data_IF_480412270508
#
_entry.id   IF_480412270508
#
_cell.length_a   1.000
_cell.length_b   1.000
_cell.length_c   1.000
_cell.angle_alpha   90.00
_cell.angle_beta   90.00
_cell.angle_gamma   90.00
#
_symmetry.space_group_name_H-M   'P 1'
#
loop_
_entity.id
_entity.type
_entity.pdbx_description
1 polymer ?
#
# COMPACT_ATOMS: atom_id res chain seq x y z
N UNK A 1 13.55 5.63 -0.41
CA UNK A 1 11.89 6.20 -0.33
C UNK A 1 12.22 7.23 0.10
N UNK A 2 11.54 8.30 -0.36
CA UNK A 2 11.01 10.12 0.47
C UNK A 2 10.24 9.09 0.99
N UNK A 3 10.40 9.25 2.16
CA UNK A 3 8.67 8.37 3.52
C UNK A 3 7.88 9.44 3.66
N UNK A 4 6.92 9.57 2.01
CA UNK A 4 5.63 9.99 2.64
C UNK A 4 4.89 9.91 4.30
N UNK A 5 4.87 10.83 4.31
CA UNK A 5 3.88 10.60 5.70
C UNK A 5 2.79 9.86 5.47
N UNK A 6 2.20 9.31 6.90
CA UNK A 6 1.14 8.70 6.57
C UNK A 6 -0.19 9.27 6.57
N UNK A 7 -0.07 10.95 6.98
CA UNK A 7 -1.05 11.86 6.00
C UNK A 7 -1.16 12.15 4.60
N UNK A 8 -0.13 12.00 4.32
CA UNK A 8 -0.37 12.37 2.66
C UNK A 8 -0.89 11.05 1.95
N UNK A 9 -0.19 10.03 2.50
CA UNK A 9 -0.51 8.69 1.72
C UNK A 9 -2.47 8.80 1.79
N UNK A 10 -2.84 8.97 2.87
CA UNK A 10 -4.50 9.12 3.33
C UNK A 10 -5.04 10.15 1.97
N UNK A 11 -4.16 11.03 2.71
CA UNK A 11 -5.05 12.33 1.69
C UNK A 11 -4.70 12.22 -0.15
N UNK A 12 -3.98 11.47 -0.54
CA UNK A 12 -3.74 10.62 -2.06
C UNK A 12 -5.14 9.35 -2.72
N UNK A 13 -5.15 8.67 -1.13
CA UNK A 13 -6.52 7.80 -1.34
C UNK A 13 -7.46 8.46 -0.95
N UNK A 14 -8.02 9.37 -0.64
CA UNK A 14 -9.11 10.34 -0.79
C UNK A 14 -9.26 10.61 -2.21
N UNK A 15 -8.15 11.57 -2.58
CA UNK A 15 -8.18 11.77 -3.96
C UNK A 15 -8.25 11.13 -5.10
N UNK A 16 -7.74 9.79 -4.57
CA UNK A 16 -8.33 9.02 -5.60
C UNK A 16 -9.29 8.24 -5.90
N UNK A 17 -9.62 7.86 -4.37
CA UNK A 17 -11.39 7.09 -4.36
C UNK A 17 -12.47 8.30 -4.60
N UNK A 18 -12.52 9.21 -4.13
CA UNK A 18 -13.33 9.96 -3.09
C UNK A 18 -13.88 11.22 -4.41
N UNK A 19 -12.27 11.72 -4.97
CA UNK A 19 -12.33 12.76 -5.80
C UNK A 19 -12.14 12.15 -7.64
N UNK A 20 -11.85 10.81 -7.65
CA UNK A 20 -11.76 10.47 -8.55
C UNK A 20 -10.27 10.88 -9.96
N UNK A 21 -9.45 11.43 -8.83
CA UNK A 21 -8.50 12.02 -9.69
C UNK A 21 -7.70 10.74 -10.04
N UNK A 22 -6.90 11.28 -11.17
CA UNK A 22 -6.26 9.74 -12.14
C UNK A 22 -4.70 9.16 -11.24
N UNK A 23 -4.66 8.40 -11.30
CA UNK A 23 -3.30 7.82 -10.66
C UNK A 23 -1.78 8.36 -11.40
N UNK A 24 -2.01 9.13 -12.66
CA UNK A 24 -1.19 9.67 -13.75
C UNK A 24 -0.95 11.50 -12.77
N UNK A 25 -2.15 11.91 -12.77
CA UNK A 25 -2.43 13.30 -12.24
C UNK A 25 -1.86 13.44 -11.09
N UNK A 26 -2.40 11.97 -9.64
CA UNK A 26 -1.43 11.92 -8.84
C UNK A 26 -0.16 11.93 -8.94
N UNK A 27 0.43 10.72 -9.27
CA UNK A 27 2.14 10.58 -9.59
C UNK A 27 2.91 11.61 -9.83
N UNK A 28 2.54 12.33 -10.94
CA UNK A 28 2.68 14.00 -11.65
C UNK A 28 2.86 14.91 -10.16
N UNK A 29 1.67 14.93 -9.39
CA UNK A 29 1.76 16.06 -8.47
C UNK A 29 2.44 16.01 -6.89
N UNK A 30 2.76 14.35 -7.10
CA UNK A 30 3.05 14.19 -5.54
C UNK A 30 4.95 13.25 -5.99
N UNK A 31 5.17 13.68 -6.65
CA UNK A 31 6.31 12.80 -7.36
C UNK A 31 6.58 11.32 -7.49
N UNK A 32 5.57 10.50 -7.03
CA UNK A 32 5.50 9.61 -7.26
C UNK A 32 6.14 8.48 -8.58
N UNK A 33 6.73 7.74 -8.48
CA UNK A 33 6.85 6.36 -9.69
C UNK A 33 4.51 5.82 -9.64
N UNK A 34 4.38 5.63 -10.90
CA UNK A 34 3.43 5.46 -10.95
C UNK A 34 2.95 3.86 -10.96
N UNK A 35 3.45 2.99 -10.49
CA UNK A 35 3.37 1.69 -10.35
C UNK A 35 3.26 1.46 -8.35
N UNK A 36 4.33 2.43 -7.81
CA UNK A 36 4.29 2.79 -6.60
C UNK A 36 3.22 3.10 -5.85
N UNK A 37 2.48 4.55 -6.77
CA UNK A 37 1.34 4.60 -6.39
C UNK A 37 -0.14 4.17 -6.38
N UNK A 38 0.16 2.96 -7.80
CA UNK A 38 -0.59 2.03 -7.66
C UNK A 38 -1.00 0.95 -6.77
N UNK A 39 0.46 0.18 -6.63
CA UNK A 39 0.21 -0.43 -5.33
C UNK A 39 -0.26 -0.14 -4.40
N UNK A 40 0.26 0.84 -4.00
CA UNK A 40 0.15 1.84 -2.71
C UNK A 40 -1.73 1.79 -2.90
N UNK A 41 -2.03 2.48 -3.09
CA UNK A 41 -3.68 2.56 -3.79
C UNK A 41 -4.56 1.33 -3.60
N UNK A 42 -4.29 0.29 -4.17
CA UNK A 42 -4.68 -0.79 -4.03
C UNK A 42 -4.53 -1.85 -2.69
N UNK A 43 -3.51 -1.62 -2.14
CA UNK A 43 -3.45 -2.07 -1.07
C UNK A 43 -4.49 -1.49 0.10
N UNK A 44 -4.65 -0.15 0.25
CA UNK A 44 -5.31 0.70 1.03
C UNK A 44 -6.90 0.19 0.77
N UNK A 45 -7.09 0.38 -0.74
CA UNK A 45 -8.46 -0.17 -1.05
C UNK A 45 -8.76 -1.87 -0.77
N UNK A 46 -7.78 -2.73 -0.72
CA UNK A 46 -8.37 -3.87 -0.28
C UNK A 46 -8.26 -4.19 1.01
N UNK A 47 -7.26 -3.46 1.52
CA UNK A 47 -7.23 -3.42 3.65
C UNK A 47 -6.83 -2.64 4.53
N UNK A 48 -7.99 -1.37 3.87
CA UNK A 48 -8.46 -0.51 4.42
C UNK A 48 -7.36 0.60 4.87
N UNK A 49 -7.11 1.50 5.62
CA UNK A 49 -6.34 2.64 5.86
C UNK A 49 -5.73 2.06 6.89
N UNK A 50 -5.85 1.05 7.76
CA UNK A 50 -5.47 0.53 8.81
C UNK A 50 -3.84 -0.22 8.47
N UNK A 51 -4.00 -0.12 6.92
CA UNK A 51 -2.76 -0.70 6.96
C UNK A 51 -1.40 -0.18 6.62
N UNK A 52 -1.75 1.45 6.57
CA UNK A 52 -0.64 2.04 7.11
C UNK A 52 -0.21 2.26 8.13
N UNK A 53 -0.96 1.56 9.38
CA UNK A 53 -0.43 1.56 10.33
C UNK A 53 0.35 0.25 11.34
N UNK A 54 -0.21 -0.67 10.38
CA UNK A 54 -0.05 -2.18 10.61
C UNK A 54 1.30 -2.12 10.42
N UNK A 55 2.13 -3.11 11.88
CA UNK A 55 3.29 -3.62 12.13
C UNK A 55 3.27 -4.91 10.83
N UNK A 56 4.58 -4.80 9.67
CA UNK A 56 4.58 -6.22 9.24
C UNK A 56 4.88 -7.48 10.41
N UNK A 57 4.51 -8.54 10.08
CA UNK A 57 4.01 -9.66 10.71
C UNK A 57 5.17 -10.01 10.49
N UNK A 58 6.34 -10.73 11.01
CA UNK A 58 7.64 -11.15 10.94
C UNK A 58 6.91 -12.86 11.52
N UNK A 59 6.95 -13.67 10.12
CA UNK A 59 7.25 -15.15 11.01
C UNK A 59 8.32 -16.14 10.53
N UNK A 60 8.30 -17.12 11.52
CA UNK A 60 9.94 -17.85 11.24
C UNK A 60 10.37 -18.36 10.14
N UNK A 61 11.65 -18.73 9.80
CA UNK A 61 11.68 -19.39 8.35
C UNK A 61 10.86 -20.88 8.64
N UNK A 62 11.06 -21.62 10.07
CA UNK A 62 10.53 -22.85 9.37
C UNK A 62 9.01 -22.55 10.09
N UNK A 63 8.11 -21.88 10.42
CA UNK A 63 6.57 -22.07 10.18
C UNK A 63 5.85 -21.68 8.77
N UNK A 64 7.21 -20.61 7.92
CA UNK A 64 7.13 -20.35 6.31
C UNK A 64 7.35 -21.67 5.80
N UNK A 65 8.37 -22.67 6.12
CA UNK A 65 8.77 -23.58 5.64
C UNK A 65 7.40 -25.23 5.64
N UNK A 66 6.65 -24.78 6.96
CA UNK A 66 5.86 -25.83 7.20
C UNK A 66 4.29 -25.55 6.73
N UNK A 67 4.11 -24.18 6.46
CA UNK A 67 2.85 -24.01 5.83
C UNK A 67 2.77 -24.55 4.27
N UNK A 68 3.88 -24.40 3.65
CA UNK A 68 4.00 -24.80 2.52
C UNK A 68 3.78 -26.14 2.09
N UNK A 69 4.40 -27.05 2.88
CA UNK A 69 4.79 -28.30 2.82
C UNK A 69 3.39 -28.71 2.89
N UNK A 70 2.30 -28.08 4.44
CA UNK A 70 0.99 -28.48 4.48
C UNK A 70 0.30 -27.68 3.14
N UNK A 71 0.00 -27.06 2.12
CA UNK A 71 -0.22 -26.06 1.20
C UNK A 71 -0.32 -27.24 0.26
N UNK A 72 0.53 -27.86 0.54
CA UNK A 72 1.25 -29.14 -1.24
C UNK A 72 0.41 -30.24 -1.08
#
# INVERSE_FOLDING_TARGET
MSKFNKEQKIEIYHKWKDENISISQLAKAYRMNLANLDYMLRLIDMHGIEILTTKNQSYSKEFKQRTIEQAI
#
